data_IF_329972787968
#
_entry.id   IF_329972787968
#
_cell.length_a   1.000
_cell.length_b   1.000
_cell.length_c   1.000
_cell.angle_alpha   90.00
_cell.angle_beta   90.00
_cell.angle_gamma   90.00
#
_symmetry.space_group_name_H-M   'P 1'
#
loop_
_entity.id
_entity.type
_entity.pdbx_description
1 polymer ?
#
# COMPACT_ATOMS: atom_id res chain seq x y z
N UNK A 1 0.80 -18.51 11.25
CA UNK A 1 0.75 -17.05 10.76
C UNK A 1 2.53 -16.95 11.14
N UNK A 2 2.81 -17.26 9.33
CA UNK A 2 4.39 -16.55 8.92
C UNK A 2 4.70 -15.31 9.14
N UNK A 3 3.77 -14.05 8.75
CA UNK A 3 3.93 -13.48 8.78
C UNK A 3 3.71 -12.27 10.13
N UNK A 4 2.60 -12.92 11.04
CA UNK A 4 2.70 -12.42 12.29
C UNK A 4 3.98 -13.12 13.29
N UNK A 5 4.39 -13.98 12.97
CA UNK A 5 5.93 -14.59 13.69
C UNK A 5 6.92 -13.74 12.92
N UNK A 6 7.01 -13.43 11.92
CA UNK A 6 8.24 -12.91 11.35
C UNK A 6 8.01 -11.32 12.45
N UNK A 7 7.00 -10.51 12.14
CA UNK A 7 6.94 -9.31 12.92
C UNK A 7 7.13 -9.42 14.50
N UNK A 8 7.17 -10.60 15.30
CA UNK A 8 7.60 -10.68 16.43
C UNK A 8 8.62 -10.53 16.69
N UNK A 9 9.36 -11.64 15.49
CA UNK A 9 11.23 -11.80 15.54
C UNK A 9 11.68 -9.96 15.44
N UNK A 10 10.95 -9.40 14.57
CA UNK A 10 11.25 -8.29 13.89
C UNK A 10 11.12 -7.06 15.04
N UNK A 11 10.44 -7.55 15.89
CA UNK A 11 10.61 -6.81 17.45
C UNK A 11 11.86 -6.46 18.06
N UNK A 12 12.17 -7.73 18.29
CA UNK A 12 13.24 -7.97 19.14
C UNK A 12 14.77 -7.27 18.91
N UNK A 13 14.57 -6.66 17.29
CA UNK A 13 15.52 -6.17 16.55
C UNK A 13 15.10 -4.84 16.02
N UNK A 14 14.04 -4.35 16.38
CA UNK A 14 13.57 -3.41 15.72
C UNK A 14 13.98 -2.07 15.76
N UNK A 15 15.36 -1.62 17.35
CA UNK A 15 16.29 -0.39 17.58
C UNK A 15 17.49 -0.48 16.38
N UNK A 16 17.36 -1.90 15.64
CA UNK A 16 18.48 -1.75 14.76
C UNK A 16 18.40 -0.82 13.36
N UNK A 17 17.05 -0.36 13.04
CA UNK A 17 16.79 0.04 12.22
C UNK A 17 15.72 1.64 12.38
N UNK A 18 15.94 2.36 11.65
CA UNK A 18 15.50 3.63 11.23
C UNK A 18 13.86 3.57 11.79
N UNK A 19 12.70 4.56 11.81
CA UNK A 19 11.44 4.50 12.02
C UNK A 19 10.70 3.76 10.83
N UNK A 20 10.07 2.59 10.94
CA UNK A 20 9.43 1.85 9.68
C UNK A 20 7.71 1.95 9.98
N UNK A 21 7.16 1.36 9.22
CA UNK A 21 5.91 0.10 9.31
C UNK A 21 5.96 -0.57 8.58
N UNK A 22 5.51 -1.91 8.78
CA UNK A 22 5.95 -3.42 8.24
C UNK A 22 4.06 -4.07 7.71
N UNK A 23 3.95 -4.45 6.75
CA UNK A 23 2.15 -4.62 6.67
C UNK A 23 2.86 -5.81 6.42
N UNK A 24 2.35 -7.28 6.65
CA UNK A 24 2.71 -8.47 6.82
C UNK A 24 1.05 -8.98 6.25
N UNK A 25 1.08 -10.03 5.06
CA UNK A 25 -0.17 -10.70 4.40
C UNK A 25 -0.20 -12.40 4.05
N UNK A 26 -0.65 -12.87 4.99
CA UNK A 26 -0.28 -14.59 4.75
C UNK A 26 -1.98 -14.83 4.10
N UNK A 27 -1.86 -14.96 2.64
CA UNK A 27 -3.29 -15.69 1.91
C UNK A 27 -3.12 -17.52 1.76
N UNK A 28 -3.94 -17.60 2.17
CA UNK A 28 -4.12 -19.32 2.18
C UNK A 28 -5.10 -19.58 1.59
N UNK A 29 -5.27 -19.71 0.21
CA UNK A 29 -6.81 -19.92 -0.46
C UNK A 29 -7.47 -21.42 -0.67
N UNK A 30 -6.35 -22.30 -0.13
CA UNK A 30 -7.55 -23.99 0.20
C UNK A 30 -7.97 -23.92 1.57
N UNK A 31 -7.56 -23.15 2.58
CA UNK A 31 -8.09 -22.85 3.73
C UNK A 31 -8.99 -21.72 3.95
N UNK A 32 -9.70 -21.08 2.47
CA UNK A 32 -10.11 -19.75 2.68
C UNK A 32 -9.74 -18.79 3.64
N UNK A 33 -8.79 -18.76 4.41
CA UNK A 33 -7.73 -17.92 5.62
C UNK A 33 -7.18 -16.80 4.61
N UNK A 34 -7.41 -15.44 5.25
CA UNK A 34 -6.25 -14.36 5.42
C UNK A 34 -5.89 -13.58 6.41
N UNK A 35 -4.82 -14.00 6.83
CA UNK A 35 -4.47 -12.86 8.11
C UNK A 35 -3.47 -12.23 7.69
N UNK A 36 -3.78 -10.61 7.80
CA UNK A 36 -2.80 -9.76 7.84
C UNK A 36 -2.55 -9.04 9.14
N UNK A 37 -1.12 -8.32 9.70
CA UNK A 37 -0.61 -7.67 10.65
C UNK A 37 0.10 -6.27 10.29
N UNK A 38 0.55 -5.48 11.11
CA UNK A 38 1.46 -4.08 10.74
C UNK A 38 1.68 -4.29 12.06
N UNK A 39 3.40 -3.72 11.79
CA UNK A 39 4.57 -3.31 13.00
C UNK A 39 4.77 -2.18 12.79
N UNK A 40 4.78 -1.63 13.44
CA UNK A 40 6.09 -0.28 13.57
C UNK A 40 6.64 -0.12 15.10
N UNK A 41 7.96 0.18 14.81
CA UNK A 41 9.30 0.23 15.76
C UNK A 41 8.98 1.97 15.97
N UNK A 42 7.58 3.02 16.02
CA UNK A 42 7.49 4.11 16.67
C UNK A 42 6.61 3.62 17.52
N UNK A 43 7.08 3.63 18.74
CA UNK A 43 6.39 3.41 20.29
C UNK A 43 7.26 2.05 20.89
N UNK A 44 6.29 1.57 21.66
CA UNK A 44 6.62 0.17 22.80
C UNK A 44 5.02 -0.84 22.61
N UNK A 45 4.27 -0.72 21.67
CA UNK A 45 3.59 -1.49 20.82
C UNK A 45 3.84 -2.49 20.22
N UNK A 46 3.30 -3.89 20.28
CA UNK A 46 3.29 -5.40 19.53
C UNK A 46 2.86 -4.74 18.41
N UNK A 47 3.23 -5.91 17.51
CA UNK A 47 2.23 -6.56 16.42
C UNK A 47 0.93 -6.23 16.25
N UNK A 48 0.13 -5.89 15.41
CA UNK A 48 -1.25 -5.39 15.44
C UNK A 48 -2.13 -6.51 14.52
N UNK A 49 -2.77 -7.78 14.84
CA UNK A 49 -3.92 -7.88 13.78
C UNK A 49 -4.61 -7.51 13.09
N UNK A 50 -5.08 -7.40 11.73
CA UNK A 50 -5.64 -6.40 10.99
C UNK A 50 -7.24 -7.50 10.99
N UNK A 51 -8.32 -6.47 11.41
CA UNK A 51 -9.67 -7.58 11.19
C UNK A 51 -10.13 -7.00 9.60
N UNK A 52 -11.35 -7.77 9.62
CA UNK A 52 -11.68 -7.54 8.03
C UNK A 52 -12.26 -6.16 7.50
N UNK A 53 -12.09 -6.03 6.78
CA UNK A 53 -12.38 -4.21 5.88
C UNK A 53 -10.75 -3.67 5.53
N UNK A 54 -11.68 -2.58 5.22
CA UNK A 54 -10.14 -1.27 4.96
C UNK A 54 -9.39 -1.01 5.31
N UNK A 55 -7.69 -1.24 5.03
CA UNK A 55 -7.14 -0.58 5.85
C UNK A 55 -5.79 0.51 5.28
N UNK A 56 -5.46 1.58 5.10
CA UNK A 56 -4.76 2.12 4.37
C UNK A 56 -3.77 2.76 5.26
N UNK A 57 -2.45 2.42 4.97
CA UNK A 57 -1.42 2.83 5.93
C UNK A 57 -0.10 3.90 4.78
N UNK A 58 0.54 5.08 5.73
CA UNK A 58 1.07 5.91 4.71
C UNK A 58 2.38 6.17 5.94
N UNK A 59 3.18 7.00 5.80
CA UNK A 59 4.08 7.55 6.42
C UNK A 59 4.03 8.05 7.97
N UNK A 60 2.66 8.23 8.10
CA UNK A 60 2.34 8.75 9.53
C UNK A 60 1.65 7.60 10.55
N UNK A 61 1.81 7.53 11.50
CA UNK A 61 1.38 6.81 12.80
C UNK A 61 -0.01 6.34 12.38
N UNK A 62 -0.34 5.33 12.05
CA UNK A 62 -1.47 4.46 12.33
C UNK A 62 -2.67 4.88 13.40
N UNK A 63 -2.07 5.34 14.50
CA UNK A 63 -2.99 6.27 15.13
C UNK A 63 -2.99 7.37 15.11
N UNK A 64 -2.26 8.30 14.81
CA UNK A 64 -2.18 9.62 14.02
C UNK A 64 -1.97 9.51 12.33
N UNK A 65 -2.99 9.23 11.54
CA UNK A 65 -3.06 9.30 10.65
C UNK A 65 -2.67 10.63 9.87
N UNK A 66 -2.15 11.40 8.39
CA UNK A 66 -1.79 12.09 7.76
C UNK A 66 -3.63 11.91 7.25
N UNK A 67 -3.95 13.56 7.18
CA UNK A 67 -5.24 13.77 6.59
C UNK A 67 -5.48 13.01 5.02
N UNK A 68 -4.36 12.60 4.03
CA UNK A 68 -4.90 12.38 2.84
C UNK A 68 -4.27 10.73 2.95
N UNK A 69 -4.20 10.33 4.46
CA UNK A 69 -4.55 8.65 4.45
C UNK A 69 -5.97 7.86 4.85
N UNK A 70 -6.24 9.25 5.50
CA UNK A 70 -7.97 9.47 5.66
C UNK A 70 -8.55 9.42 4.72
N UNK A 71 -8.49 10.11 3.40
CA UNK A 71 -9.09 10.69 2.01
C UNK A 71 -8.87 9.39 1.37
N UNK A 72 -7.58 8.68 0.89
CA UNK A 72 -7.31 7.75 0.69
C UNK A 72 -8.45 6.64 0.78
N UNK A 73 -8.70 5.98 1.90
CA UNK A 73 -9.57 4.91 2.89
C UNK A 73 -11.05 5.22 2.44
N UNK A 74 -11.40 6.75 2.36
CA UNK A 74 -12.52 6.77 1.96
C UNK A 74 -12.82 6.93 0.24
N UNK A 75 -11.93 7.14 -0.13
CA UNK A 75 -11.89 6.57 -1.81
C UNK A 75 -11.80 5.33 -2.16
N UNK A 76 -11.47 4.76 -1.36
CA UNK A 76 -11.28 3.33 -1.85
C UNK A 76 -11.93 2.35 -1.09
N UNK A 77 -12.96 3.05 -0.21
CA UNK A 77 -14.05 2.14 0.67
C UNK A 77 -14.96 2.68 -0.72
N UNK A 78 -15.65 3.87 -0.78
CA UNK A 78 -16.13 3.94 -2.20
C UNK A 78 -16.06 3.01 -3.45
N UNK A 79 -15.00 2.74 -3.91
CA UNK A 79 -14.60 1.94 -5.17
C UNK A 79 -14.99 0.70 -4.58
N UNK A 80 -14.68 -0.07 -3.66
CA UNK A 80 -15.04 -1.47 -3.21
C UNK A 80 -16.82 -1.45 -2.57
N UNK A 81 -17.06 -0.34 -2.19
CA UNK A 81 -18.87 -0.34 -1.93
C UNK A 81 -19.57 -0.71 -3.13
N UNK A 82 -18.45 0.24 -4.43
CA UNK A 82 -19.62 -0.21 -5.92
C UNK A 82 -19.82 -1.53 -6.49
N UNK A 83 -19.13 -2.93 -5.86
CA UNK A 83 -19.90 -3.87 -6.09
C UNK A 83 -19.41 -4.41 -7.18
N UNK A 84 -17.87 -4.37 -7.73
CA UNK A 84 -17.61 -5.03 -8.86
C UNK A 84 -17.84 -6.72 -9.02
N UNK A 85 -18.80 -7.03 -10.03
CA UNK A 85 -18.97 -7.91 -10.51
C UNK A 85 -17.31 -8.38 -10.77
N UNK A 86 -17.55 -9.97 -11.37
CA UNK A 86 -16.30 -10.46 -11.45
C UNK A 86 -15.82 -10.25 -13.17
N UNK A 87 -17.08 -9.74 -13.34
CA UNK A 87 -17.11 -9.05 -15.11
C UNK A 87 -16.91 -7.95 -15.44
N UNK A 88 -16.13 -7.06 -14.00
CA UNK A 88 -15.84 -5.46 -13.85
C UNK A 88 -14.65 -5.31 -13.22
N UNK A 89 -13.90 -6.79 -13.41
CA UNK A 89 -12.21 -6.37 -12.81
C UNK A 89 -11.64 -5.23 -13.28
N UNK A 90 -11.85 -4.92 -14.63
CA UNK A 90 -10.84 -3.75 -15.31
C UNK A 90 -11.16 -2.37 -14.60
N UNK A 91 -12.66 -2.79 -14.79
CA UNK A 91 -12.64 -1.28 -14.11
C UNK A 91 -12.61 -1.16 -12.76
N UNK A 92 -13.13 -2.28 -12.13
CA UNK A 92 -12.18 -1.85 -10.71
C UNK A 92 -10.35 -1.66 -10.48
N UNK A 93 -9.66 -2.03 -10.98
CA UNK A 93 -8.54 -1.74 -11.23
C UNK A 93 -8.41 -0.31 -11.84
N UNK A 94 -9.18 -0.21 -12.58
CA UNK A 94 -8.73 1.35 -12.82
C UNK A 94 -9.29 2.66 -11.75
N UNK A 95 -10.65 1.92 -11.50
CA UNK A 95 -11.26 3.13 -10.24
C UNK A 95 -9.82 2.70 -9.44
N UNK A 96 -9.67 2.23 -8.54
CA UNK A 96 -8.38 1.88 -7.60
C UNK A 96 -6.99 2.20 -7.81
N UNK A 97 -6.50 2.84 -9.45
CA UNK A 97 -5.50 3.42 -9.85
C UNK A 97 -5.71 4.93 -10.13
N UNK A 98 -7.04 5.05 -10.33
CA UNK A 98 -7.86 6.99 -10.00
C UNK A 98 -7.41 7.08 -8.38
N UNK A 99 -7.86 6.39 -7.57
CA UNK A 99 -7.86 6.80 -5.83
C UNK A 99 -6.12 6.93 -6.01
N UNK A 100 -5.08 5.60 -6.39
CA UNK A 100 -3.49 6.13 -6.31
C UNK A 100 -3.03 6.93 -7.31
N UNK A 101 -3.66 7.58 -8.04
CA UNK A 101 -2.98 8.92 -8.90
C UNK A 101 -4.19 10.25 -8.40
N UNK A 102 -4.72 10.11 -7.12
CA UNK A 102 -5.24 11.21 -6.76
C UNK A 102 -3.94 12.85 -6.63
N UNK A 103 -3.89 13.55 -6.62
CA UNK A 103 -2.73 14.74 -6.33
C UNK A 103 -3.62 15.61 -5.79
N UNK A 104 -4.64 15.30 -5.05
CA UNK A 104 -5.01 16.56 -4.31
C UNK A 104 -4.21 16.77 -3.02
N UNK A 105 -4.07 17.90 -2.98
CA UNK A 105 -3.43 18.23 -1.51
C UNK A 105 -4.28 18.52 -0.33
N UNK A 106 -4.21 17.48 0.47
CA UNK A 106 -5.32 17.67 1.70
C UNK A 106 -4.13 17.90 2.66
N UNK A 107 -3.86 19.67 2.45
CA UNK A 107 -3.43 20.39 3.35
C UNK A 107 -4.54 21.72 3.71
N UNK A 108 -3.98 22.34 4.83
CA UNK A 108 -3.44 22.35 6.30
C UNK A 108 -3.38 20.58 6.79
N UNK A 109 -2.35 20.15 7.38
CA UNK A 109 -2.27 18.79 8.15
C UNK A 109 -1.57 19.09 9.18
N UNK A 110 -2.34 18.90 10.60
CA UNK A 110 -1.76 19.46 12.11
C UNK A 110 -0.43 18.40 12.27
N UNK A 111 -1.27 16.88 11.78
CA UNK A 111 0.20 16.10 11.97
C UNK A 111 1.06 15.76 10.97
N UNK A 112 1.14 16.20 9.91
CA UNK A 112 2.09 16.11 8.76
C UNK A 112 2.99 17.20 9.24
N UNK A 113 2.43 18.39 9.78
CA UNK A 113 3.46 19.53 10.36
C UNK A 113 3.96 19.24 11.36
N UNK A 114 3.56 18.27 12.39
CA UNK A 114 4.35 18.02 13.39
C UNK A 114 5.58 16.77 13.32
N UNK A 115 4.99 15.90 12.20
CA UNK A 115 5.93 14.47 11.79
C UNK A 115 6.65 15.55 11.00
N UNK A 116 6.69 16.24 10.32
CA UNK A 116 8.34 17.28 9.23
C UNK A 116 8.30 18.71 9.90
N UNK A 117 8.49 18.44 11.27
CA UNK A 117 9.22 19.58 11.91
C UNK A 117 10.60 20.34 11.46
N UNK A 118 10.55 21.41 11.03
CA UNK A 118 11.81 21.65 10.25
C UNK A 118 12.12 21.62 8.84
N UNK A 119 11.25 21.04 8.00
CA UNK A 119 11.02 20.88 6.76
C UNK A 119 10.31 22.24 6.24
N UNK A 120 10.86 23.12 4.99
CA UNK A 120 10.42 24.06 4.41
C UNK A 120 9.11 23.32 3.77
N UNK A 121 7.94 24.67 3.99
CA UNK A 121 6.53 24.25 4.03
C UNK A 121 6.22 24.38 2.42
N UNK A 122 7.13 24.61 1.51
CA UNK A 122 6.29 23.72 0.21
C UNK A 122 6.65 22.48 -0.22
N UNK A 123 7.83 21.90 0.40
CA UNK A 123 7.91 20.48 0.66
C UNK A 123 7.06 19.88 1.37
N UNK A 124 6.27 20.51 2.82
CA UNK A 124 5.56 19.79 3.74
C UNK A 124 4.24 19.15 2.80
N UNK A 125 4.10 20.60 2.19
CA UNK A 125 2.44 20.65 1.27
C UNK A 125 2.49 19.55 0.60
N UNK A 126 3.59 19.39 -0.09
CA UNK A 126 3.50 18.18 -1.11
C UNK A 126 3.35 17.02 -0.70
N UNK A 127 3.65 16.61 0.61
CA UNK A 127 3.86 15.33 1.72
C UNK A 127 2.09 15.02 1.47
N UNK A 128 1.20 16.24 1.16
CA UNK A 128 -0.31 16.31 1.65
C UNK A 128 -0.40 14.89 0.49
N UNK A 129 -0.14 15.14 -0.61
CA UNK A 129 -1.22 14.38 -2.06
C UNK A 129 -1.00 12.80 -1.35
N UNK A 130 -1.53 12.18 -2.14
CA UNK A 130 -1.60 10.42 -2.21
C UNK A 130 -0.52 10.10 -3.11
N UNK A 131 -1.08 10.42 -4.65
CA UNK A 131 0.21 10.81 -5.87
C UNK A 131 1.07 12.32 -5.55
N UNK A 132 2.47 11.56 -5.11
CA UNK A 132 3.14 13.21 -4.97
C UNK A 132 4.01 13.00 -6.11
N UNK A 133 3.82 14.13 -7.16
CA UNK A 133 4.22 14.16 -8.23
C UNK A 133 5.61 14.30 -8.50
N UNK A 134 6.19 13.85 -8.99
CA UNK A 134 7.80 14.45 -8.90
C UNK A 134 8.17 15.38 -9.62
N UNK A 135 7.47 15.96 -10.57
CA UNK A 135 7.99 17.51 -10.86
C UNK A 135 7.82 18.16 -10.25
N UNK A 136 7.43 18.04 -8.54
CA UNK A 136 6.91 19.23 -7.36
C UNK A 136 8.46 19.02 -6.52
N UNK A 137 9.24 18.41 -7.13
CA UNK A 137 10.41 18.54 -6.50
C UNK A 137 11.74 16.92 -6.37
N UNK A 138 12.54 16.93 -5.33
CA UNK A 138 13.31 15.91 -5.06
C UNK A 138 12.70 14.30 -4.86
N UNK A 139 11.74 14.45 -4.54
CA UNK A 139 10.92 13.15 -3.98
C UNK A 139 9.65 13.53 -4.52
N UNK A 140 8.92 11.85 -4.94
CA UNK A 140 7.54 11.61 -5.60
C UNK A 140 7.18 10.18 -6.05
N UNK A 141 6.24 9.45 -6.31
CA UNK A 141 5.74 8.29 -6.33
C UNK A 141 5.90 8.34 -8.16
N UNK A 142 6.88 6.78 -8.07
CA UNK A 142 7.39 6.48 -9.41
C UNK A 142 6.66 4.88 -10.10
N UNK A 143 5.84 4.38 -9.21
CA UNK A 143 5.09 3.32 -9.20
C UNK A 143 4.09 3.27 -8.31
N UNK A 144 2.61 2.47 -9.11
CA UNK A 144 1.56 2.43 -8.50
C UNK A 144 1.44 0.55 -8.70
N UNK A 145 0.71 0.35 -7.71
CA UNK A 145 0.76 -0.93 -7.91
C UNK A 145 -0.54 -1.74 -7.13
N UNK A 146 -1.14 -2.74 -8.05
CA UNK A 146 -2.67 -2.82 -8.03
C UNK A 146 -2.33 -5.05 -7.68
N UNK A 147 -2.79 -5.68 -6.56
CA UNK A 147 -2.35 -7.35 -6.38
C UNK A 147 -4.07 -7.34 -5.95
N UNK A 148 -4.78 -7.61 -7.02
CA UNK A 148 -6.03 -8.31 -6.36
C UNK A 148 -5.96 -10.10 -6.67
N UNK A 149 -6.68 -10.21 -5.72
CA UNK A 149 -6.26 -12.15 -4.92
C UNK A 149 -8.02 -12.49 -4.76
N UNK A 150 -8.18 -13.10 -5.84
CA UNK A 150 -9.74 -14.17 -5.24
C UNK A 150 -9.43 -15.23 -4.77
N UNK A 151 -10.99 -15.56 -4.00
CA UNK A 151 -11.62 -16.78 -3.39
C UNK A 151 -10.39 -18.16 -3.65
N UNK A 152 -10.12 -18.56 -4.56
CA UNK A 152 -9.63 -19.85 -5.27
C UNK A 152 -7.96 -19.14 -5.16
N UNK A 153 -7.30 -18.11 -5.19
CA UNK A 153 -6.08 -17.76 -4.55
C UNK A 153 -5.67 -17.42 -6.48
N UNK A 154 -6.17 -17.02 -6.82
CA UNK A 154 -5.79 -16.43 -8.60
C UNK A 154 -5.77 -14.78 -8.36
N UNK A 155 -4.42 -14.55 -8.55
CA UNK A 155 -3.46 -12.94 -8.32
C UNK A 155 -3.46 -12.26 -9.58
N UNK A 156 -4.31 -11.40 -9.61
CA UNK A 156 -3.75 -9.86 -10.95
C UNK A 156 -2.90 -9.25 -10.02
N UNK A 157 -1.48 -8.80 -10.57
CA UNK A 157 -1.34 -8.11 -10.27
C UNK A 157 -0.89 -6.77 -11.46
N UNK A 158 -1.19 -5.75 -11.38
CA UNK A 158 -0.82 -4.78 -12.14
C UNK A 158 0.01 -3.54 -11.58
N UNK A 159 1.11 -2.99 -12.30
CA UNK A 159 2.05 -2.18 -12.02
C UNK A 159 1.87 -1.27 -13.11
N UNK A 160 2.06 0.12 -12.39
CA UNK A 160 2.18 1.40 -13.51
C UNK A 160 3.14 1.65 -12.94
N UNK A 161 4.70 2.00 -13.63
CA UNK A 161 6.21 2.41 -13.51
C UNK A 161 6.12 3.36 -14.27
N UNK A 162 7.60 4.76 -14.09
CA UNK A 162 7.80 4.94 -14.97
C UNK A 162 8.81 4.44 -15.87
N UNK A 163 8.75 4.88 -16.92
CA UNK A 163 9.89 4.37 -17.90
C UNK A 163 11.20 4.85 -17.63
N UNK A 164 12.64 4.80 -17.83
CA UNK A 164 13.51 5.12 -17.29
C UNK A 164 14.63 5.17 -18.86
N UNK A 165 15.43 6.57 -19.19
CA UNK A 165 15.56 6.94 -18.14
C UNK A 165 14.22 8.55 -18.06
N UNK A 166 14.01 8.67 -16.19
CA UNK A 166 13.50 9.16 -15.65
C UNK A 166 13.46 10.95 -15.81
N UNK A 167 12.81 11.58 -17.02
CA UNK A 167 12.85 13.17 -17.23
C UNK A 167 11.75 13.92 -16.63
N UNK A 168 11.67 14.71 -15.41
CA UNK A 168 10.66 15.10 -14.96
C UNK A 168 10.25 16.71 -15.63
N UNK A 169 11.22 17.13 -16.62
CA UNK A 169 11.09 18.60 -17.06
C UNK A 169 9.99 17.97 -18.62
N UNK A 170 10.05 16.76 -18.69
CA UNK A 170 8.89 16.39 -20.03
C UNK A 170 7.95 15.73 -19.50
N UNK A 171 7.28 15.28 -20.84
CA UNK A 171 6.05 14.54 -20.16
C UNK A 171 6.40 13.04 -19.85
N UNK A 172 5.98 12.79 -18.53
CA UNK A 172 6.45 11.27 -18.17
C UNK A 172 5.48 10.04 -18.73
N UNK A 173 6.54 9.21 -19.36
CA UNK A 173 6.02 7.99 -20.05
C UNK A 173 5.78 6.95 -18.51
N UNK A 174 4.97 6.52 -18.73
CA UNK A 174 4.71 5.00 -17.88
C UNK A 174 4.44 3.92 -18.42
N UNK A 175 5.04 2.75 -18.30
CA UNK A 175 5.00 1.36 -18.33
C UNK A 175 4.09 0.71 -17.76
N UNK A 176 3.26 -0.36 -18.25
CA UNK A 176 2.03 -1.23 -17.43
C UNK A 176 2.82 -2.37 -17.49
N UNK A 177 3.66 -2.82 -16.44
CA UNK A 177 3.37 -4.54 -16.15
C UNK A 177 2.74 -5.30 -15.65
N UNK A 178 1.71 -6.35 -16.30
CA UNK A 178 0.55 -7.10 -15.88
C UNK A 178 1.51 -8.86 -15.58
N UNK A 179 0.99 -9.66 -15.04
CA UNK A 179 0.82 -10.78 -14.21
C UNK A 179 -0.19 -11.53 -13.96
N UNK A 180 -0.64 -12.90 -14.11
CA UNK A 180 -1.76 -13.04 -13.69
C UNK A 180 -0.77 -14.68 -13.22
N UNK A 181 -1.35 -15.07 -11.53
CA UNK A 181 -0.51 -16.70 -11.62
C UNK A 181 -1.42 -16.80 -10.67
N UNK A 182 -1.58 -18.29 -9.83
CA UNK A 182 -1.84 -18.62 -9.00
C UNK A 182 -1.53 -18.89 -7.67
N UNK A 183 -1.38 -18.44 -6.17
CA UNK A 183 -0.81 -19.01 -4.77
C UNK A 183 -1.11 -20.71 -4.93
N UNK A 184 0.42 -20.87 -4.86
CA UNK A 184 0.50 -22.02 -4.64
C UNK A 184 0.65 -22.65 -3.18
N UNK A 185 -0.03 -23.30 -2.27
CA UNK A 185 -0.14 -24.17 -1.01
C UNK A 185 1.03 -24.74 -0.79
N UNK A 186 1.90 -24.79 -0.18
CA UNK A 186 2.72 -26.14 -0.29
C UNK A 186 2.95 -27.47 0.57
N UNK A 187 1.25 -27.27 0.87
CA UNK A 187 0.74 -28.38 1.61
C UNK A 187 0.41 -29.80 0.31
N UNK A 188 0.88 -29.38 -0.57
CA UNK A 188 0.99 -30.27 -2.00
C UNK A 188 2.33 -30.54 -2.37
N UNK A 189 2.67 -31.58 -1.37
CA UNK A 189 4.09 -32.91 -1.89
C UNK A 189 2.90 -33.78 -2.72
N UNK A 190 2.90 -32.94 -4.17
CA UNK A 190 2.82 -34.03 -5.05
C UNK A 190 3.88 -35.31 -5.49
N UNK A 191 3.59 -36.33 -4.85
CA UNK A 191 4.37 -37.74 -5.01
C UNK A 191 4.01 -38.00 -6.30
N UNK A 192 4.98 -37.81 -7.72
CA UNK A 192 5.12 -38.25 -8.52
C UNK A 192 5.50 -39.45 -8.78
N UNK A 193 5.24 -40.81 -7.69
CA UNK A 193 5.10 -42.12 -7.77
C UNK A 193 4.22 -42.81 -7.76
#
# INVERSE_FOLDING_TARGET
>A
MEGVNYLQRLRREADMYNSFLLVTIDVKPMMGDVTAAYYTNDGDEGPVLLKKGVHVFGNSSPSHPWKKVNAAKQMFEEVVAGNPSSTQKEELIADIFQVLRNDTLHYPDEQLDKDTEGRPEEYVKQLSAIFIKPEMGFYGSRTHTVILIDSNGHVDYVEKTMKEPIDVTTDITWVTTRMQFTIQDSSRIVSHL
#
